data_IF_097397486085
#
_entry.id   IF_097397486085
#
_cell.length_a   1.000
_cell.length_b   1.000
_cell.length_c   1.000
_cell.angle_alpha   90.00
_cell.angle_beta   90.00
_cell.angle_gamma   90.00
#
_symmetry.space_group_name_H-M   'P 1'
#
loop_
_entity.id
_entity.type
_entity.pdbx_description
1 polymer ?
#
# COMPACT_ATOMS: atom_id res chain seq x y z
N UNK A 1 -27.95 -76.79 28.37
CA UNK A 1 -27.96 -75.45 27.55
C UNK A 1 -26.84 -74.37 28.31
N UNK A 2 -25.80 -73.81 28.15
CA UNK A 2 -25.16 -73.36 27.22
C UNK A 2 -23.33 -73.84 27.37
N UNK A 3 -22.54 -74.04 26.23
CA UNK A 3 -21.63 -73.68 25.94
C UNK A 3 -20.31 -72.73 26.89
N UNK A 4 -19.60 -72.72 28.12
CA UNK A 4 -17.92 -72.98 27.56
C UNK A 4 -17.60 -71.39 26.32
N UNK A 5 -16.90 -71.01 26.70
CA UNK A 5 -15.48 -70.87 26.36
C UNK A 5 -14.80 -69.74 26.75
N UNK A 6 -13.94 -70.24 27.73
CA UNK A 6 -12.73 -69.19 28.04
C UNK A 6 -11.83 -69.23 27.25
N UNK A 7 -10.97 -68.52 26.75
CA UNK A 7 -10.09 -68.56 25.57
C UNK A 7 -8.97 -67.33 26.59
N UNK A 8 -8.01 -67.33 26.80
CA UNK A 8 -6.54 -68.60 27.05
C UNK A 8 -5.79 -68.10 25.85
N UNK A 9 -4.83 -67.64 26.90
CA UNK A 9 -3.23 -67.52 26.20
C UNK A 9 -2.58 -65.98 26.43
N UNK A 10 -1.82 -65.94 27.50
CA UNK A 10 -0.65 -66.38 27.81
C UNK A 10 0.59 -65.63 26.74
N UNK A 11 1.47 -65.04 26.89
CA UNK A 11 2.77 -64.69 26.86
C UNK A 11 3.29 -63.24 27.24
N UNK A 12 4.24 -63.83 28.29
CA UNK A 12 5.17 -62.57 28.68
C UNK A 12 6.41 -62.07 27.88
N UNK A 13 6.48 -60.64 27.93
CA UNK A 13 8.14 -59.82 27.96
C UNK A 13 9.17 -60.07 26.82
N UNK A 14 9.88 -59.23 26.55
CA UNK A 14 10.05 -58.21 26.68
C UNK A 14 11.11 -57.39 25.54
N UNK A 15 11.53 -56.00 25.18
CA UNK A 15 12.38 -55.53 24.70
C UNK A 15 13.35 -55.88 23.93
N UNK A 16 12.99 -54.63 23.05
CA UNK A 16 14.13 -54.31 21.99
C UNK A 16 13.79 -53.38 20.87
N UNK A 17 13.82 -51.72 21.51
CA UNK A 17 13.82 -51.11 20.18
C UNK A 17 14.89 -49.30 20.52
N UNK A 18 15.98 -49.49 20.58
CA UNK A 18 16.88 -48.37 19.52
C UNK A 18 17.18 -47.22 20.50
N UNK A 19 18.19 -46.96 21.47
CA UNK A 19 18.55 -45.19 22.27
C UNK A 19 18.91 -45.19 20.90
N UNK A 20 18.67 -44.25 20.60
CA UNK A 20 19.61 -43.17 19.89
C UNK A 20 19.10 -41.19 20.68
N UNK A 21 19.90 -40.88 21.49
CA UNK A 21 20.19 -39.76 22.13
C UNK A 21 21.19 -39.32 21.74
N UNK A 22 21.56 -38.49 20.96
CA UNK A 22 22.62 -37.59 20.91
C UNK A 22 22.09 -35.82 20.28
N UNK A 23 22.37 -35.24 21.02
CA UNK A 23 22.52 -33.91 21.18
C UNK A 23 22.54 -33.17 20.13
N UNK A 24 21.81 -31.86 19.86
CA UNK A 24 22.04 -30.25 19.46
C UNK A 24 21.10 -29.27 20.21
N UNK A 25 22.29 -28.79 21.21
CA UNK A 25 21.42 -27.40 21.88
C UNK A 25 21.65 -26.32 20.98
N UNK A 26 20.20 -25.44 21.24
CA UNK A 26 20.47 -24.21 20.33
C UNK A 26 19.06 -23.39 20.73
N UNK A 27 19.11 -23.08 22.13
CA UNK A 27 18.41 -21.73 22.25
C UNK A 27 18.34 -20.78 20.74
N UNK A 28 17.29 -20.48 20.12
CA UNK A 28 16.82 -19.05 20.10
C UNK A 28 15.46 -18.97 19.75
N UNK A 29 14.67 -18.47 20.60
CA UNK A 29 13.45 -18.42 20.55
C UNK A 29 13.48 -17.03 19.90
N UNK A 30 13.71 -17.72 18.20
CA UNK A 30 12.77 -16.40 17.43
C UNK A 30 11.33 -15.94 17.94
N UNK A 31 10.77 -15.00 18.84
CA UNK A 31 10.02 -13.88 18.63
C UNK A 31 9.98 -13.61 17.42
N UNK A 32 9.12 -14.06 16.52
CA UNK A 32 8.58 -13.83 14.98
C UNK A 32 8.55 -12.47 15.56
N UNK A 33 9.01 -11.31 14.95
CA UNK A 33 8.62 -9.93 14.89
C UNK A 33 7.96 -9.37 14.05
N UNK A 34 6.49 -9.94 14.33
CA UNK A 34 5.21 -9.11 14.31
C UNK A 34 5.78 -8.02 13.66
N UNK A 35 6.33 -7.48 13.14
CA UNK A 35 6.11 -5.89 12.00
C UNK A 35 4.62 -5.80 12.04
N UNK A 36 4.21 -5.26 12.96
CA UNK A 36 2.92 -4.64 12.06
C UNK A 36 3.20 -3.49 11.10
N UNK A 37 3.24 -4.39 9.55
CA UNK A 37 3.67 -3.74 8.48
C UNK A 37 1.82 -3.54 8.44
N UNK A 38 1.42 -2.03 8.31
CA UNK A 38 0.21 -2.10 7.98
C UNK A 38 -0.25 -2.02 6.54
N UNK A 39 -0.86 -3.40 6.46
CA UNK A 39 -0.93 -4.06 4.84
C UNK A 39 -2.05 -2.44 4.15
N UNK A 40 -0.99 -2.32 3.21
CA UNK A 40 -1.58 -0.88 2.03
C UNK A 40 -1.37 -2.18 0.84
N UNK A 41 -3.33 -2.03 0.27
CA UNK A 41 -3.23 -3.06 -1.01
C UNK A 41 -4.34 -2.10 -1.85
N UNK A 42 -3.14 -1.74 -2.94
CA UNK A 42 -3.85 -1.14 -3.96
C UNK A 42 -2.84 -1.15 -5.26
N UNK A 43 -3.38 -1.06 -6.68
CA UNK A 43 -3.24 -0.89 -7.85
C UNK A 43 -4.02 0.29 -8.59
N UNK A 44 -3.01 1.23 -8.89
CA UNK A 44 -3.71 2.48 -9.92
C UNK A 44 -3.62 2.34 -11.25
N UNK A 45 -4.29 2.14 -12.13
CA UNK A 45 -4.22 1.90 -13.47
C UNK A 45 -3.84 3.81 -13.93
N UNK A 46 -2.93 3.66 -14.90
CA UNK A 46 -2.88 4.62 -15.87
C UNK A 46 -3.08 4.93 -17.03
N UNK A 47 -4.01 5.72 -17.88
CA UNK A 47 -4.30 5.38 -18.67
C UNK A 47 -3.69 7.23 -19.71
N UNK A 48 -3.45 7.61 -20.95
CA UNK A 48 -2.75 8.83 -21.28
C UNK A 48 -1.72 8.82 -22.18
N UNK A 49 -1.33 9.33 -22.66
CA UNK A 49 -0.25 9.71 -24.01
C UNK A 49 1.16 9.16 -23.37
N UNK A 50 1.23 9.78 -22.12
CA UNK A 50 2.80 9.55 -21.62
C UNK A 50 2.89 8.70 -20.49
N UNK A 51 1.87 7.69 -20.88
CA UNK A 51 2.36 6.41 -20.51
C UNK A 51 3.05 5.53 -20.93
N UNK A 52 3.80 6.01 -22.17
CA UNK A 52 4.55 5.27 -22.92
C UNK A 52 6.30 5.48 -22.18
N UNK A 53 6.17 6.55 -20.94
CA UNK A 53 7.28 6.70 -20.64
C UNK A 53 7.16 5.96 -19.36
N UNK A 54 6.51 5.89 -18.63
CA UNK A 54 6.50 5.20 -17.14
C UNK A 54 5.26 4.37 -17.07
N UNK A 55 4.93 3.85 -18.33
CA UNK A 55 3.67 2.19 -18.34
C UNK A 55 2.27 2.61 -17.66
N UNK A 56 1.36 1.91 -17.63
CA UNK A 56 0.29 1.92 -17.12
C UNK A 56 -0.29 1.16 -15.76
N UNK A 57 0.43 1.48 -14.92
CA UNK A 57 -0.18 1.20 -13.51
C UNK A 57 1.02 1.71 -12.32
N UNK A 58 0.61 1.75 -11.30
CA UNK A 58 1.34 2.20 -10.00
C UNK A 58 0.61 1.43 -9.25
N UNK A 59 1.46 0.35 -8.70
CA UNK A 59 1.50 -0.66 -7.28
C UNK A 59 2.07 0.38 -6.07
N UNK A 60 1.08 0.21 -5.34
CA UNK A 60 0.88 0.96 -3.83
C UNK A 60 1.89 0.00 -3.37
N UNK A 61 3.05 0.94 -2.55
CA UNK A 61 3.90 -0.20 -1.53
C UNK A 61 3.79 0.18 0.13
N UNK A 62 4.01 1.83 0.18
CA UNK A 62 3.66 2.13 1.37
C UNK A 62 2.67 3.55 1.25
N UNK A 63 2.17 3.80 2.42
CA UNK A 63 1.45 4.81 2.53
C UNK A 63 1.43 5.66 4.00
N UNK A 64 1.06 7.25 3.99
CA UNK A 64 0.81 7.65 5.18
C UNK A 64 -0.05 8.45 5.22
N UNK A 65 -1.30 8.39 6.32
CA UNK A 65 -2.77 9.27 6.55
C UNK A 65 -2.26 10.17 7.33
N UNK A 66 -2.67 10.67 7.07
CA UNK A 66 -3.10 12.35 7.83
C UNK A 66 -2.28 13.14 7.90
N UNK A 67 -0.99 12.48 7.56
CA UNK A 67 0.39 13.13 7.68
C UNK A 67 0.70 14.58 7.90
N UNK A 68 0.47 15.45 8.87
CA UNK A 68 0.03 17.16 8.32
C UNK A 68 1.40 17.66 8.64
N UNK A 69 2.62 17.25 9.17
CA UNK A 69 3.65 18.10 8.59
C UNK A 69 4.26 17.33 7.84
N UNK A 70 4.39 16.29 6.46
CA UNK A 70 4.37 15.87 5.38
C UNK A 70 3.42 17.33 4.43
N UNK A 71 2.07 17.23 4.42
CA UNK A 71 1.09 17.44 3.31
C UNK A 71 1.15 18.67 3.99
N UNK A 72 1.21 19.69 5.07
CA UNK A 72 0.32 20.14 5.98
C UNK A 72 -1.25 20.92 5.95
N UNK A 73 -2.01 19.13 6.08
CA UNK A 73 -3.18 19.05 6.29
C UNK A 73 -3.10 17.71 7.26
N UNK A 74 -4.55 17.04 7.62
CA UNK A 74 -4.61 15.76 8.14
C UNK A 74 -6.35 15.17 7.21
N UNK A 75 -6.40 15.85 6.26
CA UNK A 75 -7.07 15.56 5.27
C UNK A 75 -6.23 14.88 4.37
N UNK A 76 -5.42 13.96 3.76
CA UNK A 76 -4.59 13.58 3.04
C UNK A 76 -4.03 12.10 3.27
N UNK A 77 -3.91 11.49 2.31
CA UNK A 77 -3.12 10.21 1.93
C UNK A 77 -1.69 10.67 1.46
N UNK A 78 -0.86 10.01 1.90
CA UNK A 78 0.47 10.13 1.21
C UNK A 78 0.84 8.68 0.32
N UNK A 79 0.39 8.35 -1.04
CA UNK A 79 0.65 6.94 -1.54
C UNK A 79 1.96 6.82 -2.34
N UNK A 80 2.63 5.71 -2.13
CA UNK A 80 3.96 5.55 -2.19
C UNK A 80 4.20 4.24 -2.84
N UNK A 81 5.53 4.49 -3.57
CA UNK A 81 6.12 3.64 -4.06
C UNK A 81 6.80 2.33 -3.77
N UNK A 82 7.14 1.04 -3.27
CA UNK A 82 7.78 0.35 -2.51
C UNK A 82 9.17 0.81 -1.65
N UNK A 83 9.66 1.08 -2.72
CA UNK A 83 11.40 2.13 -2.81
C UNK A 83 11.05 3.35 -1.70
N UNK A 84 10.15 4.31 -1.55
CA UNK A 84 9.69 5.13 -0.31
C UNK A 84 9.49 5.01 0.63
N UNK A 85 9.58 5.46 1.41
CA UNK A 85 9.33 5.44 3.31
C UNK A 85 9.27 7.26 3.71
N UNK A 86 8.71 7.13 4.78
CA UNK A 86 8.43 8.13 5.36
C UNK A 86 9.07 7.93 7.05
N UNK A 87 10.18 8.50 7.08
CA UNK A 87 11.18 8.67 8.17
C UNK A 87 11.37 9.77 9.23
N UNK A 88 11.04 10.51 10.18
CA UNK A 88 11.09 11.95 10.59
C UNK A 88 10.33 12.77 9.70
N UNK A 89 9.09 12.08 9.39
CA UNK A 89 8.13 13.10 8.56
C UNK A 89 9.15 13.59 7.27
N UNK A 90 9.79 12.40 7.02
CA UNK A 90 10.72 13.34 5.45
C UNK A 90 10.61 11.98 4.67
N UNK A 91 10.40 12.33 3.47
CA UNK A 91 10.47 11.04 2.33
C UNK A 91 11.76 11.12 2.14
N UNK A 92 12.10 9.35 1.77
CA UNK A 92 13.44 8.73 2.27
C UNK A 92 13.26 8.01 0.88
N UNK A 93 14.13 7.86 0.44
CA UNK A 93 14.23 7.57 -1.53
C UNK A 93 15.33 6.26 -1.44
N UNK A 94 15.27 5.17 -1.75
CA UNK A 94 16.61 4.35 -2.20
C UNK A 94 16.99 4.70 -4.01
N UNK A 95 18.00 5.88 -3.53
CA UNK A 95 18.89 6.31 -4.80
C UNK A 95 19.29 5.29 -5.49
N UNK A 96 19.49 4.01 -5.45
CA UNK A 96 19.58 3.33 -5.97
C UNK A 96 18.93 2.29 -7.10
N UNK A 97 17.40 2.94 -7.15
CA UNK A 97 16.20 3.02 -7.67
C UNK A 97 15.69 4.39 -7.98
N UNK A 98 16.15 4.40 -9.49
CA UNK A 98 15.74 5.54 -10.21
C UNK A 98 13.81 5.54 -10.76
N UNK A 99 13.43 4.88 -10.40
CA UNK A 99 12.18 4.44 -10.60
C UNK A 99 11.13 4.71 -9.03
N UNK A 100 10.11 5.46 -9.14
CA UNK A 100 9.44 5.78 -7.99
C UNK A 100 8.02 6.49 -8.40
N UNK A 101 6.85 6.56 -7.01
CA UNK A 101 6.19 7.82 -7.27
C UNK A 101 5.24 8.16 -5.86
N UNK A 102 4.86 9.33 -6.18
CA UNK A 102 5.03 9.53 -4.70
C UNK A 102 3.41 10.52 -5.25
N UNK A 103 2.51 10.26 -4.55
CA UNK A 103 0.44 10.42 -4.79
C UNK A 103 0.45 11.22 -3.60
N UNK A 104 0.01 12.59 -3.12
CA UNK A 104 -0.53 13.18 -2.10
C UNK A 104 -1.79 13.63 -2.61
N UNK A 105 -3.12 12.50 -1.89
CA UNK A 105 -4.23 13.15 -2.47
C UNK A 105 -5.32 13.27 -0.98
N UNK A 106 -5.46 14.61 -1.79
CA UNK A 106 -6.48 15.21 -0.09
C UNK A 106 -8.07 15.45 -0.40
N UNK A 107 -8.72 15.08 0.40
CA UNK A 107 -10.05 15.20 0.38
C UNK A 107 -10.65 16.22 1.77
N UNK A 108 -11.21 17.07 1.56
CA UNK A 108 -11.35 17.94 1.84
C UNK A 108 -13.30 18.32 2.27
N UNK A 109 -14.03 17.62 1.53
CA UNK A 109 -15.33 17.62 1.39
C UNK A 109 -15.83 17.86 2.96
N UNK A 110 -15.12 17.03 4.00
CA UNK A 110 -15.73 16.86 5.56
C UNK A 110 -14.97 18.34 6.15
N UNK A 111 -14.45 19.03 5.47
CA UNK A 111 -14.34 20.02 6.62
C UNK A 111 -12.51 20.35 5.85
N UNK A 112 -11.83 21.43 6.34
CA UNK A 112 -10.77 21.48 5.93
C UNK A 112 -9.92 22.59 4.74
N UNK A 113 -10.59 22.88 3.89
CA UNK A 113 -10.45 23.90 3.60
C UNK A 113 -11.40 24.42 2.72
N UNK A 114 -11.97 26.10 3.05
CA UNK A 114 -13.35 26.58 2.08
C UNK A 114 -13.68 26.77 0.83
N UNK A 115 -12.79 26.79 0.05
CA UNK A 115 -12.53 26.82 -1.47
C UNK A 115 -11.40 25.55 -2.39
N UNK A 116 -11.40 24.83 -1.60
CA UNK A 116 -10.84 23.60 -2.55
C UNK A 116 -11.60 22.16 -1.80
N UNK A 117 -12.39 21.77 -2.49
CA UNK A 117 -12.74 20.21 -1.76
C UNK A 117 -11.63 19.05 -2.00
N UNK A 118 -11.34 19.12 -3.44
CA UNK A 118 -10.35 17.58 -3.48
C UNK A 118 -8.97 18.41 -4.70
N UNK A 119 -8.38 17.72 -3.81
CA UNK A 119 -6.81 17.83 -4.98
C UNK A 119 -5.66 16.53 -4.70
N UNK A 120 -5.17 16.57 -5.92
CA UNK A 120 -4.41 15.13 -6.06
C UNK A 120 -2.79 16.19 -6.40
N UNK A 121 -1.90 15.75 -5.90
CA UNK A 121 -0.37 16.28 -6.29
C UNK A 121 0.29 14.65 -6.40
N UNK A 122 1.03 14.81 -7.60
CA UNK A 122 1.35 13.60 -7.84
C UNK A 122 2.93 13.55 -8.93
N UNK A 123 4.16 13.09 -8.46
CA UNK A 123 5.26 12.88 -9.28
C UNK A 123 5.17 11.13 -9.11
N UNK A 124 5.68 10.68 -10.81
CA UNK A 124 6.10 10.03 -10.85
C UNK A 124 8.03 10.18 -11.74
N UNK A 125 8.44 9.28 -11.08
CA UNK A 125 9.93 9.14 -11.43
C UNK A 125 10.41 7.71 -12.26
N UNK A 126 10.97 8.28 -13.29
CA UNK A 126 11.09 6.99 -14.21
C UNK A 126 12.45 7.28 -15.02
N UNK A 127 13.56 6.66 -14.84
CA UNK A 127 14.92 6.28 -15.63
C UNK A 127 15.63 7.56 -14.76
N UNK A 128 15.05 8.22 -14.13
CA UNK A 128 15.89 9.90 -12.95
C UNK A 128 14.77 11.14 -14.10
N UNK A 129 14.13 10.85 -14.70
CA UNK A 129 13.16 12.07 -15.15
C UNK A 129 12.03 12.11 -14.22
N UNK A 130 11.37 13.10 -13.71
CA UNK A 130 10.24 13.48 -13.33
C UNK A 130 9.02 13.98 -13.96
N UNK A 131 7.79 13.35 -13.47
CA UNK A 131 6.70 13.75 -14.22
C UNK A 131 5.89 14.51 -12.77
N UNK A 132 5.69 15.17 -13.06
CA UNK A 132 4.56 16.57 -11.93
C UNK A 132 3.22 16.60 -12.66
N UNK A 133 2.16 15.85 -11.80
CA UNK A 133 1.14 15.88 -12.41
C UNK A 133 -0.21 16.55 -10.88
N UNK A 134 -0.42 17.61 -11.11
CA UNK A 134 -1.80 17.97 -10.02
C UNK A 134 -3.53 18.18 -11.27
N UNK A 135 -4.16 17.74 -9.81
CA UNK A 135 -5.57 18.44 -10.08
C UNK A 135 -5.97 19.16 -9.12
N UNK A 136 -7.27 20.00 -8.74
CA UNK A 136 -7.56 19.98 -7.73
C UNK A 136 -9.39 20.40 -8.28
N UNK A 137 -10.39 20.22 -7.77
CA UNK A 137 -11.94 20.12 -7.78
C UNK A 137 -12.39 21.20 -6.24
N UNK A 138 -13.01 22.05 -6.34
CA UNK A 138 -13.38 22.61 -7.74
C UNK A 138 -12.19 23.42 -8.79
N UNK A 139 -12.64 23.09 -10.25
CA UNK A 139 -11.31 23.54 -11.28
C UNK A 139 -10.55 25.27 -10.71
N UNK A 140 -9.30 25.20 -10.51
CA UNK A 140 -8.82 26.47 -10.14
C UNK A 140 -7.86 26.75 -11.28
N UNK A 141 -8.64 27.84 -12.77
CA UNK A 141 -7.50 28.03 -13.51
C UNK A 141 -6.21 27.50 -14.07
N UNK A 142 -5.30 27.08 -12.94
CA UNK A 142 -3.91 26.53 -13.49
C UNK A 142 -4.06 24.63 -13.54
N UNK A 143 -5.44 24.25 -13.02
CA UNK A 143 -5.43 22.65 -12.80
C UNK A 143 -6.50 22.39 -13.27
N UNK A 144 -6.66 21.23 -13.73
CA UNK A 144 -8.09 20.40 -13.92
C UNK A 144 -8.91 20.57 -13.20
N UNK A 145 -9.61 19.92 -13.17
CA UNK A 145 -10.34 19.47 -12.42
C UNK A 145 -10.17 18.20 -11.84
N UNK A 146 -10.28 17.29 -10.78
CA UNK A 146 -9.90 15.94 -10.68
C UNK A 146 -10.98 14.82 -11.31
N UNK A 147 -12.00 14.97 -11.50
CA UNK A 147 -13.09 14.29 -11.60
C UNK A 147 -13.91 14.25 -10.64
N UNK A 148 -15.48 13.48 -10.73
CA UNK A 148 -16.51 13.28 -9.87
C UNK A 148 -16.25 12.78 -8.68
N UNK A 149 -15.55 11.34 -9.40
CA UNK A 149 -15.96 10.02 -8.70
C UNK A 149 -14.65 10.27 -7.66
N UNK A 150 -13.53 10.43 -7.49
CA UNK A 150 -12.41 10.97 -7.15
C UNK A 150 -12.87 11.25 -5.04
N UNK A 151 -12.21 9.98 -4.22
CA UNK A 151 -12.40 10.37 -2.90
C UNK A 151 -11.73 9.64 -1.83
N UNK A 152 -10.95 10.21 -1.07
CA UNK A 152 -10.98 9.77 0.47
C UNK A 152 -11.42 9.32 1.56
N UNK A 153 -11.95 8.55 1.44
CA UNK A 153 -12.70 8.03 3.17
C UNK A 153 -12.19 7.21 4.31
N UNK A 154 -11.23 8.40 5.32
CA UNK A 154 -10.64 7.60 6.25
C UNK A 154 -11.29 6.44 7.38
N UNK A 155 -12.61 6.86 7.27
CA UNK A 155 -13.03 5.48 8.21
C UNK A 155 -13.55 4.26 7.63
N UNK A 156 -13.81 4.40 6.24
CA UNK A 156 -13.57 3.31 5.66
C UNK A 156 -12.10 2.41 5.05
N UNK A 157 -11.15 3.81 5.39
CA UNK A 157 -9.74 2.94 4.85
C UNK A 157 -9.66 3.14 3.95
N UNK A 158 -10.43 3.88 2.73
CA UNK A 158 -9.96 3.84 1.12
C UNK A 158 -9.74 5.01 0.52
N UNK A 159 -8.98 4.67 -0.36
CA UNK A 159 -8.64 6.13 -1.52
C UNK A 159 -9.35 5.29 -2.79
N UNK A 160 -10.41 5.99 -3.71
CA UNK A 160 -10.93 5.69 -4.81
C UNK A 160 -10.83 6.89 -5.87
N UNK A 161 -10.45 6.29 -6.89
CA UNK A 161 -9.97 6.91 -8.59
C UNK A 161 -10.78 6.01 -9.16
N UNK A 162 -11.81 6.59 -9.67
CA UNK A 162 -12.50 6.69 -11.21
C UNK A 162 -12.71 6.98 -12.69
N UNK A 163 -12.04 7.33 -13.50
CA UNK A 163 -11.69 8.50 -14.22
C UNK A 163 -11.09 9.66 -13.37
N UNK A 164 -10.24 9.76 -12.52
CA UNK A 164 -9.59 10.50 -12.07
C UNK A 164 -8.95 11.02 -12.94
N UNK A 165 -8.59 12.65 -13.20
CA UNK A 165 -7.85 13.24 -14.42
C UNK A 165 -6.88 14.03 -13.48
N UNK A 166 -5.51 14.22 -14.06
CA UNK A 166 -4.86 14.75 -13.70
C UNK A 166 -4.27 15.61 -14.72
N UNK A 167 -3.14 16.82 -14.61
CA UNK A 167 -2.92 17.48 -15.95
C UNK A 167 -1.50 17.51 -15.02
N UNK A 168 -0.60 17.16 -16.37
CA UNK A 168 1.05 17.30 -16.28
C UNK A 168 1.07 18.68 -16.22
N UNK A 169 1.89 19.82 -15.12
CA UNK A 169 2.38 21.02 -14.87
C UNK A 169 3.23 21.33 -15.79
N UNK A 170 3.89 20.66 -16.41
CA UNK A 170 4.93 21.23 -17.62
C UNK A 170 4.16 21.40 -18.89
N UNK A 171 3.45 20.32 -19.40
CA UNK A 171 3.29 20.17 -20.94
C UNK A 171 1.96 20.16 -20.96
N UNK A 172 0.77 20.35 -19.85
CA UNK A 172 -0.48 19.95 -20.25
C UNK A 172 -1.19 18.50 -20.20
N UNK A 173 -0.62 17.67 -20.63
CA UNK A 173 -1.08 16.51 -20.84
C UNK A 173 -1.66 15.90 -20.06
N UNK A 174 -2.89 15.53 -19.91
CA UNK A 174 -3.53 14.74 -18.92
C UNK A 174 -3.50 13.33 -19.07
N UNK A 175 -3.22 12.77 -18.16
CA UNK A 175 -3.36 11.43 -17.35
C UNK A 175 -4.58 11.12 -16.57
N UNK A 176 -5.16 9.99 -17.01
CA UNK A 176 -6.08 9.48 -16.39
C UNK A 176 -6.03 8.13 -15.34
N UNK A 177 -6.38 8.57 -13.94
CA UNK A 177 -6.18 7.33 -13.16
C UNK A 177 -7.73 6.42 -12.54
N UNK A 178 -7.16 4.80 -12.03
CA UNK A 178 -8.32 4.39 -12.15
C UNK A 178 -7.67 3.16 -11.27
N UNK A 179 -8.59 3.13 -9.58
CA UNK A 179 -8.39 2.41 -9.15
C UNK A 179 -8.42 2.59 -7.80
N UNK A 180 -8.62 1.61 -6.50
CA UNK A 180 -8.82 1.64 -5.45
C UNK A 180 -7.72 1.22 -4.17
N UNK A 181 -7.56 1.77 -3.74
CA UNK A 181 -6.39 1.68 -2.21
C UNK A 181 -7.25 1.51 -0.86
N UNK A 182 -6.56 0.52 -0.11
CA UNK A 182 -7.05 0.29 0.91
C UNK A 182 -6.26 0.02 1.87
N UNK A 183 -5.99 0.49 3.71
CA UNK A 183 -5.05 0.16 4.62
C UNK A 183 -5.74 -0.27 5.78
N UNK A 184 -4.93 -0.64 6.58
CA UNK A 184 -5.10 -0.90 7.90
C UNK A 184 -5.15 0.03 8.92
#
# INVERSE_FOLDING_TARGET
MTNLTIMKIIQTLPLLFILVLGIACGTDDEAASESQENAVLGTILLSGEETSEFGTSLTIGNIEVGNSALTGTDKSVVLLSENITVENNELVFDESDQNGFVIVAADFTTGGSPNIEKTISMNITSDGEEFLYACTSPFQNFFIACGEVYSVDFEAKTATFENTTVINTENDIVLTMDGTVTWE
#
